data_IF_815268550940
#
_entry.id   IF_815268550940
#
_cell.length_a   1.000
_cell.length_b   1.000
_cell.length_c   1.000
_cell.angle_alpha   90.00
_cell.angle_beta   90.00
_cell.angle_gamma   90.00
#
_symmetry.space_group_name_H-M   'P 1'
#
loop_
_entity.id
_entity.type
_entity.pdbx_description
1 polymer ?
#
# COMPACT_ATOMS: atom_id res chain seq x y z
N UNK A 1 -4.84 -8.41 0.81
CA UNK A 1 -4.74 -7.04 0.73
C UNK A 1 -6.66 -6.18 1.02
N UNK A 2 -7.49 -6.68 -0.25
CA UNK A 2 -8.90 -5.98 -0.38
C UNK A 2 -9.90 -6.34 1.30
N UNK A 3 -9.47 -7.13 2.35
CA UNK A 3 -9.94 -7.64 3.21
C UNK A 3 -9.46 -6.94 4.45
N UNK A 4 -7.78 -6.61 4.19
CA UNK A 4 -7.79 -5.53 5.29
C UNK A 4 -7.52 -4.18 5.31
N UNK A 5 -7.59 -3.22 3.81
CA UNK A 5 -8.53 -2.50 3.79
C UNK A 5 -10.12 -2.27 4.01
N UNK A 6 -10.75 -2.76 3.72
CA UNK A 6 -12.02 -3.21 4.01
C UNK A 6 -12.16 -3.11 5.34
N UNK A 7 -11.75 -3.88 6.45
CA UNK A 7 -11.45 -3.30 7.78
C UNK A 7 -11.11 -1.98 8.65
N UNK A 8 -9.80 -1.82 7.58
CA UNK A 8 -9.16 -0.50 8.16
C UNK A 8 -10.75 0.83 7.47
N UNK A 9 -11.32 0.40 6.41
CA UNK A 9 -12.33 1.21 5.86
C UNK A 9 -13.49 1.05 7.46
N UNK A 10 -13.96 0.29 7.63
CA UNK A 10 -14.78 -0.24 8.68
C UNK A 10 -14.31 0.30 9.97
N UNK A 11 -13.14 0.46 10.06
CA UNK A 11 -12.36 0.97 11.93
C UNK A 11 -12.15 2.53 11.62
N UNK A 12 -12.22 2.91 10.48
CA UNK A 12 -11.97 4.72 10.41
C UNK A 12 -13.35 5.38 9.88
N UNK A 13 -14.29 4.43 8.94
CA UNK A 13 -15.40 4.85 8.39
C UNK A 13 -16.61 5.70 9.29
N UNK A 14 -16.63 5.59 10.61
CA UNK A 14 -17.58 5.92 11.56
C UNK A 14 -17.33 6.94 11.90
N UNK A 15 -16.11 7.52 11.78
CA UNK A 15 -15.98 9.33 11.69
C UNK A 15 -16.09 10.05 10.96
N UNK A 16 -15.71 9.36 9.32
CA UNK A 16 -15.50 10.05 8.43
C UNK A 16 -17.09 10.37 7.13
N UNK A 17 -18.02 8.76 7.85
CA UNK A 17 -18.90 8.47 6.87
C UNK A 17 -19.97 8.59 7.83
N UNK A 18 -20.31 8.00 9.20
CA UNK A 18 -21.39 7.72 9.49
C UNK A 18 -21.68 9.13 10.61
N UNK A 19 -20.49 9.53 11.27
CA UNK A 19 -20.93 10.94 11.74
C UNK A 19 -21.22 12.23 10.66
N UNK A 20 -21.31 11.57 9.76
CA UNK A 20 -21.38 12.73 8.32
C UNK A 20 -22.77 12.70 7.95
N UNK A 21 -23.11 14.31 8.68
CA UNK A 21 -25.13 14.20 8.66
C UNK A 21 -25.36 14.36 6.91
N UNK A 22 -24.11 14.59 5.89
CA UNK A 22 -24.09 15.19 4.58
C UNK A 22 -24.75 13.34 4.00
N UNK A 23 -24.73 12.21 4.51
CA UNK A 23 -25.01 10.90 3.88
C UNK A 23 -25.90 10.34 4.81
N UNK A 24 -27.01 9.89 4.01
CA UNK A 24 -28.05 9.04 4.50
C UNK A 24 -27.46 8.03 5.36
N UNK A 25 -27.78 7.89 6.49
CA UNK A 25 -27.77 6.23 7.40
C UNK A 25 -27.85 4.77 6.63
N UNK A 26 -28.83 4.82 5.59
CA UNK A 26 -28.60 3.78 4.95
C UNK A 26 -27.83 3.69 3.69
N UNK A 27 -27.11 4.94 3.30
CA UNK A 27 -26.00 4.81 2.72
C UNK A 27 -24.57 4.39 2.92
N UNK A 28 -24.57 4.71 4.48
CA UNK A 28 -23.03 4.54 5.49
C UNK A 28 -22.31 3.36 4.56
N UNK A 29 -22.71 2.53 4.95
CA UNK A 29 -21.79 0.92 4.38
C UNK A 29 -21.44 1.08 3.23
N UNK A 30 -22.48 1.54 2.08
CA UNK A 30 -22.08 1.48 0.21
C UNK A 30 -21.29 2.41 0.53
N UNK A 31 -21.50 3.43 0.52
CA UNK A 31 -20.43 4.85 0.78
C UNK A 31 -19.11 4.47 1.70
N UNK A 32 -18.80 3.20 2.87
CA UNK A 32 -17.50 3.10 3.58
C UNK A 32 -17.26 1.99 1.98
N UNK A 33 -17.77 0.59 1.26
CA UNK A 33 -17.46 0.19 0.17
C UNK A 33 -17.09 0.42 -0.89
N UNK A 34 -17.51 1.63 -1.20
CA UNK A 34 -17.05 2.47 -2.17
C UNK A 34 -15.83 3.09 -2.05
N UNK A 35 -15.84 3.77 -1.43
CA UNK A 35 -14.29 4.54 -0.82
C UNK A 35 -12.78 3.60 -1.03
N UNK A 36 -13.24 2.78 -0.49
CA UNK A 36 -12.07 1.40 0.06
C UNK A 36 -12.41 0.78 -0.94
N UNK A 37 -13.00 0.59 -2.18
CA UNK A 37 -12.66 -0.09 -3.68
C UNK A 37 -12.18 1.45 -4.59
N UNK A 38 -12.74 2.30 -4.33
CA UNK A 38 -11.97 3.27 -5.10
C UNK A 38 -10.78 3.46 -4.38
N UNK A 39 -10.42 3.68 -3.29
CA UNK A 39 -8.76 3.96 -2.95
C UNK A 39 -7.90 2.90 -3.36
N UNK A 40 -8.33 1.49 -3.24
CA UNK A 40 -8.24 0.11 -4.02
C UNK A 40 -7.44 0.35 -5.43
N UNK A 41 -8.27 1.08 -5.96
CA UNK A 41 -8.66 1.05 -7.38
C UNK A 41 -7.59 2.20 -7.75
N UNK A 42 -7.87 3.06 -7.32
CA UNK A 42 -6.55 3.93 -7.26
C UNK A 42 -4.54 3.77 -7.32
N UNK A 43 -4.61 3.09 -6.27
CA UNK A 43 -3.21 2.57 -5.90
C UNK A 43 -3.05 1.69 -6.85
N UNK A 44 -3.78 0.92 -7.60
CA UNK A 44 -3.30 0.32 -8.67
C UNK A 44 -3.48 0.99 -10.04
N UNK A 45 -4.20 1.98 -10.29
CA UNK A 45 -3.89 2.83 -11.45
C UNK A 45 -2.51 3.51 -11.14
N UNK A 46 -2.45 3.88 -9.87
CA UNK A 46 -0.95 4.76 -9.79
C UNK A 46 0.17 3.72 -10.49
N UNK A 47 -0.04 2.35 -9.71
CA UNK A 47 0.97 1.54 -9.93
C UNK A 47 1.35 0.80 -11.38
N UNK A 48 -0.04 1.24 -11.97
CA UNK A 48 0.42 0.58 -13.34
C UNK A 48 0.26 2.09 -14.42
N UNK A 49 -0.12 3.14 -13.99
CA UNK A 49 0.71 3.86 -14.42
C UNK A 49 2.29 4.55 -13.95
N UNK A 50 2.88 4.14 -13.86
CA UNK A 50 4.23 4.23 -13.24
C UNK A 50 4.65 4.86 -11.94
N UNK A 51 4.06 5.24 -11.45
CA UNK A 51 4.29 6.19 -9.91
C UNK A 51 4.54 5.46 -8.77
N UNK A 52 5.41 4.74 -9.27
CA UNK A 52 6.09 3.40 -8.24
C UNK A 52 6.93 4.19 -7.28
N UNK A 53 7.57 5.10 -7.67
CA UNK A 53 9.01 6.57 -6.36
C UNK A 53 7.64 6.99 -5.46
N UNK A 54 7.05 7.56 -5.85
CA UNK A 54 5.75 8.31 -4.92
C UNK A 54 5.22 6.80 -4.21
N UNK A 55 4.65 6.20 -4.66
CA UNK A 55 3.92 5.35 -3.41
C UNK A 55 5.13 4.46 -2.73
N UNK A 56 6.31 3.88 -3.41
CA UNK A 56 6.83 3.77 -2.59
C UNK A 56 8.09 4.48 -1.33
N UNK A 57 7.84 5.71 -1.52
CA UNK A 57 8.46 7.01 -0.90
C UNK A 57 7.22 6.87 0.34
N UNK A 58 5.61 6.95 -0.04
CA UNK A 58 5.26 6.57 1.15
C UNK A 58 4.90 5.51 1.78
N UNK A 59 5.04 4.47 1.42
CA UNK A 59 4.63 3.25 1.82
C UNK A 59 5.77 2.97 2.91
N UNK A 60 7.31 3.35 2.55
CA UNK A 60 8.58 3.50 3.44
C UNK A 60 8.45 4.34 4.47
N UNK A 61 7.50 5.15 4.09
CA UNK A 61 7.79 5.99 5.52
C UNK A 61 8.41 7.17 5.63
N UNK A 62 8.85 7.24 4.21
CA UNK A 62 9.86 8.89 3.67
C UNK A 62 9.29 10.17 3.45
N UNK A 63 7.92 9.97 2.74
CA UNK A 63 6.90 10.92 2.43
C UNK A 63 5.96 11.04 3.19
N UNK A 64 5.79 12.09 4.05
CA UNK A 64 4.70 12.11 4.94
C UNK A 64 3.12 11.73 4.30
N UNK A 65 1.74 11.50 4.87
CA UNK A 65 0.60 10.98 4.45
C UNK A 65 -0.37 11.84 5.06
N UNK A 66 -0.20 13.05 3.77
CA UNK A 66 -1.27 14.26 4.60
C UNK A 66 -1.72 14.70 3.35
N UNK A 67 -2.45 15.41 2.63
CA UNK A 67 -3.13 16.41 1.57
C UNK A 67 -2.55 16.51 0.69
N UNK A 68 -1.17 17.39 1.07
CA UNK A 68 -0.34 17.25 -0.08
C UNK A 68 0.70 16.63 -0.95
N UNK A 69 0.65 15.34 -0.02
CA UNK A 69 1.07 14.12 -0.92
C UNK A 69 0.39 13.51 -2.12
N UNK A 70 0.91 13.73 -3.13
CA UNK A 70 0.75 13.18 -4.50
C UNK A 70 -0.32 11.90 -4.80
N UNK A 71 -0.07 10.98 -3.76
CA UNK A 71 -1.05 9.88 -3.67
C UNK A 71 -2.12 10.24 -3.24
N UNK A 72 -2.20 11.08 -1.77
CA UNK A 72 -3.14 11.15 -0.81
C UNK A 72 -4.46 12.10 -2.25
N UNK A 73 -3.64 13.28 -2.60
CA UNK A 73 -4.46 14.05 -3.41
C UNK A 73 -4.66 13.61 -4.45
N UNK A 74 -4.22 12.62 -5.44
CA UNK A 74 -4.70 11.70 -6.31
C UNK A 74 -5.76 10.50 -5.68
N UNK A 75 -5.58 10.04 -5.14
CA UNK A 75 -6.78 9.23 -4.18
C UNK A 75 -8.31 9.90 -3.81
N UNK A 76 -7.94 10.93 -3.36
CA UNK A 76 -8.79 11.94 -2.83
C UNK A 76 -9.57 12.57 -3.98
N UNK A 77 -9.08 13.09 -4.94
CA UNK A 77 -10.00 13.15 -6.49
C UNK A 77 -10.98 12.19 -6.82
N UNK A 78 -10.51 10.45 -6.57
CA UNK A 78 -11.24 9.65 -7.36
C UNK A 78 -12.13 9.19 -6.27
N UNK A 79 -11.95 9.00 -5.00
CA UNK A 79 -12.74 8.79 -4.37
C UNK A 79 -14.19 10.26 -4.38
N UNK A 80 -13.62 11.06 -3.96
CA UNK A 80 -14.59 12.38 -4.10
C UNK A 80 -15.34 12.00 -4.93
N UNK A 81 -14.99 12.24 -6.64
CA UNK A 81 -15.84 11.60 -8.22
C UNK A 81 -16.43 10.26 -8.20
N UNK A 82 -16.15 9.61 -7.21
CA UNK A 82 -16.86 8.36 -7.20
C UNK A 82 -18.22 8.37 -6.23
N UNK A 83 -17.71 8.66 -4.73
CA UNK A 83 -18.71 9.16 -4.41
C UNK A 83 -19.72 10.14 -4.84
N UNK A 84 -19.44 11.44 -5.33
CA UNK A 84 -20.54 12.56 -6.17
C UNK A 84 -21.20 11.50 -6.92
N UNK A 85 -20.37 10.80 -7.88
CA UNK A 85 -20.95 10.46 -9.15
C UNK A 85 -22.26 9.16 -8.85
N UNK A 86 -22.20 8.38 -7.61
CA UNK A 86 -22.70 7.13 -7.29
C UNK A 86 -23.89 7.45 -6.66
N UNK A 87 -23.41 8.01 -5.48
CA UNK A 87 -24.45 8.60 -4.41
C UNK A 87 -24.93 9.80 -4.12
N UNK A 88 -25.03 10.43 -5.63
CA UNK A 88 -25.39 11.83 -5.03
C UNK A 88 -24.85 13.09 -4.56
N UNK A 89 -24.04 12.25 -3.98
CA UNK A 89 -22.82 13.33 -2.74
C UNK A 89 -22.69 14.75 -3.27
N UNK A 90 -22.44 15.96 -2.84
CA UNK A 90 -22.06 17.11 -2.87
C UNK A 90 -20.48 16.86 -2.80
N UNK A 91 -19.98 17.78 -3.37
CA UNK A 91 -18.24 17.57 -3.92
C UNK A 91 -17.82 17.68 -2.08
N UNK A 92 -18.01 18.32 -1.88
CA UNK A 92 -17.85 18.97 0.06
C UNK A 92 -17.86 17.57 0.73
N UNK A 93 -19.11 17.25 1.02
CA UNK A 93 -19.26 15.71 1.42
C UNK A 93 -18.57 14.74 1.33
N UNK A 94 -18.56 14.54 -0.38
CA UNK A 94 -17.29 13.33 -0.40
C UNK A 94 -15.95 13.85 -0.40
N UNK A 95 -15.69 14.75 -0.63
CA UNK A 95 -14.28 15.73 -0.27
C UNK A 95 -14.23 14.95 1.22
N UNK A 96 -15.13 15.54 2.46
CA UNK A 96 -15.16 15.14 3.47
C UNK A 96 -14.71 14.10 4.44
N UNK A 97 -15.57 13.07 3.36
CA UNK A 97 -15.16 11.12 3.35
C UNK A 97 -13.57 11.07 3.02
N UNK A 98 -13.12 11.55 1.70
CA UNK A 98 -12.31 11.47 1.51
C UNK A 98 -10.96 11.63 2.42
N UNK A 99 -10.76 12.58 3.00
CA UNK A 99 -9.86 13.43 3.75
C UNK A 99 -9.36 13.13 5.09
N UNK A 100 -10.93 11.92 5.42
CA UNK A 100 -10.93 11.69 6.76
C UNK A 100 -10.71 9.85 6.30
N UNK A 101 -10.78 9.66 5.65
CA UNK A 101 -10.54 8.15 5.39
C UNK A 101 -9.04 7.35 4.73
N UNK A 102 -8.81 8.00 3.96
CA UNK A 102 -7.64 8.02 2.93
C UNK A 102 -6.21 8.40 3.81
N UNK A 103 -5.75 9.22 4.73
CA UNK A 103 -4.69 9.62 5.48
C UNK A 103 -4.26 8.29 6.66
N UNK A 104 -6.13 7.93 7.11
CA UNK A 104 -6.02 6.95 8.03
C UNK A 104 -5.64 5.50 7.64
N UNK A 105 -6.13 4.95 6.76
CA UNK A 105 -6.07 4.09 6.09
C UNK A 105 -4.97 3.46 5.37
N UNK A 106 -4.14 4.88 4.99
CA UNK A 106 -2.71 4.73 3.97
C UNK A 106 -2.04 4.45 5.51
N UNK A 107 -2.32 5.15 6.63
CA UNK A 107 -0.93 5.05 7.71
C UNK A 107 -1.52 3.70 8.34
N UNK A 108 -2.74 3.39 8.15
CA UNK A 108 -2.94 1.87 9.18
C UNK A 108 -2.35 0.89 8.06
N UNK A 109 -1.81 0.98 6.54
CA UNK A 109 -1.55 0.04 5.74
C UNK A 109 -0.33 -0.07 5.96
N UNK A 110 0.52 1.01 5.92
CA UNK A 110 1.76 1.20 6.30
C UNK A 110 2.44 1.18 7.70
N UNK A 111 1.64 1.16 8.31
CA UNK A 111 2.09 0.42 9.79
C UNK A 111 1.96 -1.14 9.93
N UNK A 112 0.84 -1.51 9.13
CA UNK A 112 0.78 -3.37 9.56
C UNK A 112 1.99 -3.67 8.49
N UNK A 113 2.24 -3.00 7.72
CA UNK A 113 3.40 -3.19 6.82
C UNK A 113 4.75 -3.49 6.81
N UNK A 114 4.43 -2.50 7.91
CA UNK A 114 5.98 -2.43 8.61
C UNK A 114 6.14 -3.32 10.56
N UNK A 115 5.01 -3.57 10.51
CA UNK A 115 4.65 -4.76 11.88
C UNK A 115 5.56 -6.00 11.70
N UNK A 116 6.75 -6.50 12.26
CA UNK A 116 7.07 -7.69 12.11
C UNK A 116 6.80 -8.81 12.69
N UNK A 117 5.38 -8.22 13.62
CA UNK A 117 4.54 -9.69 14.04
C UNK A 117 3.29 -10.15 13.36
N UNK A 118 3.54 -9.35 12.00
CA UNK A 118 2.67 -9.77 11.05
C UNK A 118 2.62 -10.23 9.96
N UNK A 119 3.29 -11.88 10.25
CA UNK A 119 4.21 -12.54 8.83
C UNK A 119 3.09 -12.28 7.77
N UNK A 120 3.19 -11.97 6.90
CA UNK A 120 1.83 -12.38 5.40
C UNK A 120 1.89 -11.20 5.11
N UNK A 121 2.16 -9.90 5.62
CA UNK A 121 1.39 -8.84 5.19
C UNK A 121 2.90 -7.66 5.08
N UNK A 122 3.55 -7.45 4.20
CA UNK A 122 4.66 -6.67 4.53
C UNK A 122 4.17 -5.51 3.13
N UNK A 123 5.34 -4.67 2.66
CA UNK A 123 5.22 -3.86 2.10
C UNK A 123 5.58 -4.37 0.49
N UNK A 124 6.40 -5.77 0.30
CA UNK A 124 6.67 -6.38 -0.96
C UNK A 124 4.82 -6.69 -1.45
N UNK A 125 4.55 -7.34 -0.60
CA UNK A 125 2.68 -8.07 -0.55
C UNK A 125 2.26 -7.03 -1.27
N UNK A 126 2.41 -5.95 -0.70
CA UNK A 126 1.50 -4.65 -0.74
C UNK A 126 1.86 -4.31 -1.90
N UNK A 127 2.72 -3.67 -2.50
CA UNK A 127 3.21 -3.77 -3.72
C UNK A 127 2.72 -4.75 -5.03
N UNK A 128 3.20 -5.82 -4.51
CA UNK A 128 2.68 -6.96 -5.14
C UNK A 128 1.46 -7.37 -5.53
N UNK A 129 0.16 -7.05 -4.26
CA UNK A 129 -1.23 -6.90 -4.96
C UNK A 129 -1.54 -5.69 -5.41
N UNK A 130 -0.95 -4.22 -5.55
CA UNK A 130 -1.31 -3.02 -5.54
C UNK A 130 -1.40 -3.19 -7.50
N UNK A 131 0.06 -4.27 -7.84
CA UNK A 131 0.81 -4.21 -9.36
C UNK A 131 -0.21 -5.25 -9.68
N UNK A 132 -1.15 -5.79 -9.49
CA UNK A 132 -2.48 -6.84 -10.07
C UNK A 132 -1.02 -8.15 -10.64
N UNK A 133 -0.08 -8.53 -9.78
CA UNK A 133 0.86 -9.48 -9.97
C UNK A 133 1.62 -9.62 -11.71
N UNK A 134 1.88 -8.45 -12.45
CA UNK A 134 2.59 -7.97 -13.19
C UNK A 134 3.87 -8.01 -12.84
N UNK A 135 4.55 -8.80 -12.61
CA UNK A 135 6.17 -9.25 -12.38
C UNK A 135 7.08 -8.31 -13.06
N UNK A 136 6.32 -7.66 -13.85
CA UNK A 136 7.48 -6.54 -15.23
C UNK A 136 7.70 -5.26 -14.22
N UNK A 137 6.92 -4.90 -14.18
CA UNK A 137 6.84 -3.54 -13.49
C UNK A 137 7.32 -3.62 -11.69
N UNK A 138 6.86 -4.82 -11.24
CA UNK A 138 7.39 -4.78 -9.74
C UNK A 138 8.84 -5.53 -9.89
N UNK A 139 9.59 -6.43 -10.54
CA UNK A 139 11.04 -6.11 -10.63
C UNK A 139 11.88 -4.92 -11.35
N UNK A 140 11.19 -4.03 -11.95
CA UNK A 140 11.19 -2.83 -12.72
C UNK A 140 11.68 -1.75 -10.73
N UNK A 141 9.90 -2.00 -10.26
CA UNK A 141 10.30 -1.18 -8.94
C UNK A 141 10.79 -1.91 -7.80
N UNK A 142 10.81 -3.16 -8.02
CA UNK A 142 11.90 -3.77 -6.79
C UNK A 142 13.34 -3.72 -6.93
N UNK A 143 13.87 -3.20 -8.13
CA UNK A 143 15.13 -3.09 -8.60
C UNK A 143 15.46 -1.68 -8.28
N UNK A 144 14.71 -0.64 -8.78
CA UNK A 144 14.85 0.58 -8.15
C UNK A 144 15.04 1.20 -7.06
N UNK A 145 13.89 0.38 -6.34
CA UNK A 145 13.53 1.31 -4.97
C UNK A 145 13.67 0.26 -3.84
N UNK A 146 13.86 -0.55 -4.24
CA UNK A 146 14.27 -2.03 -3.49
C UNK A 146 15.08 -1.87 -2.33
N UNK A 147 16.01 -1.02 -2.54
CA UNK A 147 17.42 -0.20 -1.60
C UNK A 147 16.54 0.51 -0.10
N UNK A 148 15.96 0.89 -0.72
CA UNK A 148 14.96 1.72 -0.07
C UNK A 148 13.89 1.17 1.45
N UNK A 149 13.81 -0.27 0.68
CA UNK A 149 13.12 -1.54 2.07
C UNK A 149 13.91 -2.40 2.52
N UNK A 150 15.29 -2.10 2.48
CA UNK A 150 16.31 -2.85 3.17
C UNK A 150 16.37 -4.10 2.13
N UNK A 151 16.00 -4.32 0.58
CA UNK A 151 16.09 -5.70 -0.06
C UNK A 151 17.63 -5.35 -0.62
N UNK A 152 18.48 -4.34 -0.38
CA UNK A 152 19.38 -4.16 -1.57
C UNK A 152 20.77 -4.40 -0.40
N UNK A 153 20.89 -5.69 -0.29
CA UNK A 153 21.68 -6.17 0.88
C UNK A 153 23.71 -6.24 0.60
N UNK A 154 23.64 -5.71 -0.87
CA UNK A 154 25.03 -6.04 -0.97
C UNK A 154 25.57 -4.17 -1.09
N UNK A 155 24.38 -3.65 -1.45
CA UNK A 155 24.39 -1.71 -1.47
C UNK A 155 25.20 -1.11 -2.87
N UNK A 156 24.86 -1.89 -3.75
CA UNK A 156 25.15 -1.38 -5.01
C UNK A 156 23.68 -0.43 -5.54
N UNK A 157 23.04 -0.64 -4.83
CA UNK A 157 21.77 0.30 -5.11
C UNK A 157 20.71 0.04 -5.75
N UNK A 158 20.92 -1.24 -6.62
CA UNK A 158 19.97 -2.17 -6.91
C UNK A 158 19.38 -3.57 -6.52
N UNK A 159 18.49 -4.26 -6.59
CA UNK A 159 17.77 -4.91 -5.86
C UNK A 159 17.85 -6.26 -6.85
N UNK A 160 18.80 -7.04 -7.11
CA UNK A 160 19.08 -8.18 -7.74
C UNK A 160 19.28 -9.58 -7.21
N UNK A 161 19.98 -10.35 -8.41
CA UNK A 161 20.21 -11.70 -7.95
C UNK A 161 21.05 -12.12 -6.88
N UNK A 162 22.01 -11.02 -6.73
CA UNK A 162 23.39 -10.69 -5.90
C UNK A 162 22.88 -9.94 -4.62
N UNK A 163 22.02 -9.38 -3.83
CA UNK A 163 20.91 -9.53 -3.19
C UNK A 163 20.58 -10.46 -2.07
N UNK A 164 19.94 -11.21 -3.34
CA UNK A 164 19.09 -12.64 -2.43
C UNK A 164 20.39 -13.15 -2.34
N UNK A 165 21.87 -13.39 -3.34
CA UNK A 165 22.67 -14.47 -2.34
C UNK A 165 23.69 -13.57 -1.10
N UNK A 166 23.50 -12.27 -1.21
CA UNK A 166 24.04 -11.66 -0.10
C UNK A 166 23.04 -11.87 1.13
N UNK A 167 21.78 -11.75 0.77
CA UNK A 167 20.95 -11.64 2.20
C UNK A 167 20.88 -13.43 2.90
N UNK A 168 21.06 -14.38 2.02
CA UNK A 168 21.34 -15.86 2.22
C UNK A 168 22.76 -15.92 2.89
N UNK A 169 23.69 -15.55 2.26
CA UNK A 169 25.07 -15.59 2.90
C UNK A 169 25.63 -14.67 4.42
N UNK A 170 24.43 -13.65 4.41
CA UNK A 170 24.27 -12.95 5.60
C UNK A 170 23.75 -13.59 7.16
N UNK A 171 22.43 -14.45 6.78
CA UNK A 171 21.51 -15.31 7.21
C UNK A 171 21.81 -16.83 7.83
N UNK A 172 22.88 -17.31 6.75
CA UNK A 172 23.21 -18.82 7.13
C UNK A 172 24.67 -19.36 7.19
N UNK A 173 25.55 -18.40 7.47
CA UNK A 173 27.12 -18.69 7.73
C UNK A 173 27.49 -19.36 5.78
N UNK A 174 26.75 -18.73 5.06
CA UNK A 174 27.43 -19.03 3.86
C UNK A 174 26.74 -20.39 2.84
N UNK A 175 26.84 -20.27 1.74
CA UNK A 175 25.85 -21.50 1.09
C UNK A 175 27.13 -22.99 1.66
N UNK A 176 28.02 -22.87 1.95
CA UNK A 176 28.70 -23.78 2.43
C UNK A 176 28.40 -24.49 3.36
N UNK A 177 27.53 -23.61 4.42
CA UNK A 177 26.62 -24.50 5.91
C UNK A 177 25.41 -25.28 4.77
N UNK A 178 25.04 -25.07 4.31
CA UNK A 178 23.97 -25.85 2.93
C UNK A 178 24.43 -27.23 2.80
N UNK A 179 25.23 -26.57 1.67
CA UNK A 179 26.27 -27.74 1.02
C UNK A 179 26.53 -28.92 1.87
N UNK A 180 27.29 -28.56 3.04
CA UNK A 180 27.54 -29.33 4.24
C UNK A 180 26.28 -30.35 5.22
N UNK A 181 25.71 -29.50 5.08
CA UNK A 181 24.55 -30.44 5.48
C UNK A 181 23.70 -31.22 5.09
N UNK A 182 23.64 -30.91 3.34
CA UNK A 182 23.06 -31.92 2.89
C UNK A 182 23.95 -32.55 1.83
N UNK A 183 25.35 -32.80 1.52
CA UNK A 183 26.35 -33.70 1.91
C UNK A 183 27.55 -34.35 2.77
N UNK A 184 27.46 -33.67 3.99
CA UNK A 184 28.18 -34.16 5.31
C UNK A 184 27.36 -35.68 5.80
N UNK A 185 27.87 -36.43 5.75
CA UNK A 185 27.79 -37.74 6.84
C UNK A 185 27.49 -37.51 7.91
#
# INVERSE_FOLDING_TARGET
MFEQLTQLVQQYGNDAVVKNNAIPNEQNQAVMQEAGGSIFSGLKDMAAGGNFGDLAGMLSGKTPIDMNNPVVAALSEKVTGNLGSKFGLSTEAAGGVAEGLIPQILSGLVNKAQDPNQPGFNVSDLIGAISGGNSGGLLDAVSKYGGQFGLDQDGDGQVGMSDAISAVSKNSGGIGGLLGKLFGK
#
